data_IF_653047381454
#
_entry.id   IF_653047381454
#
_cell.length_a   1.000
_cell.length_b   1.000
_cell.length_c   1.000
_cell.angle_alpha   90.00
_cell.angle_beta   90.00
_cell.angle_gamma   90.00
#
_symmetry.space_group_name_H-M   'P 1'
#
loop_
_entity.id
_entity.type
_entity.pdbx_description
1 polymer ?
#
# COMPACT_ATOMS: atom_id res chain seq x y z
N UNK A 1 -35.15 11.44 -16.45
CA UNK A 1 -34.22 11.15 -17.57
C UNK A 1 -32.55 11.35 -17.03
N UNK A 2 -32.60 12.43 -17.33
CA UNK A 2 -31.04 13.38 -16.44
C UNK A 2 -30.85 12.43 -15.00
N UNK A 3 -31.46 11.93 -14.14
CA UNK A 3 -31.30 11.65 -12.87
C UNK A 3 -30.52 10.19 -13.57
N UNK A 4 -31.29 9.34 -14.10
CA UNK A 4 -30.57 7.79 -14.66
C UNK A 4 -29.25 8.09 -15.65
N UNK A 5 -28.93 9.03 -16.29
CA UNK A 5 -28.01 8.92 -17.12
C UNK A 5 -26.68 9.86 -16.19
N UNK A 6 -27.15 10.58 -14.98
CA UNK A 6 -25.83 10.53 -14.05
C UNK A 6 -25.30 9.72 -13.56
N UNK A 7 -26.71 9.02 -12.87
CA UNK A 7 -25.83 7.80 -11.98
C UNK A 7 -24.87 6.45 -12.85
N UNK A 8 -25.58 6.51 -14.04
CA UNK A 8 -24.57 5.82 -15.26
C UNK A 8 -22.89 5.92 -14.74
N UNK A 9 -23.24 7.48 -14.99
CA UNK A 9 -21.49 8.10 -15.00
C UNK A 9 -21.09 8.22 -13.76
N UNK A 10 -21.59 7.88 -12.99
CA UNK A 10 -21.10 7.82 -11.51
C UNK A 10 -20.14 6.35 -11.37
N UNK A 11 -21.25 5.83 -12.18
CA UNK A 11 -20.72 4.02 -11.72
C UNK A 11 -19.76 3.90 -12.75
N UNK A 12 -19.76 3.87 -14.11
CA UNK A 12 -18.38 4.18 -14.74
C UNK A 12 -17.40 4.75 -14.12
N UNK A 13 -17.31 6.44 -13.58
CA UNK A 13 -16.14 6.68 -12.39
C UNK A 13 -15.68 5.64 -11.09
N UNK A 14 -16.80 4.88 -11.11
CA UNK A 14 -16.34 4.24 -9.48
C UNK A 14 -15.64 2.87 -10.20
N UNK A 15 -15.87 2.37 -11.28
CA UNK A 15 -15.71 1.57 -12.30
C UNK A 15 -13.60 1.25 -12.29
N UNK A 16 -13.91 3.05 -12.91
CA UNK A 16 -12.17 3.54 -13.45
C UNK A 16 -11.50 3.65 -12.35
N UNK A 17 -12.19 4.02 -11.44
CA UNK A 17 -11.50 4.36 -9.50
C UNK A 17 -10.64 3.03 -9.27
N UNK A 18 -12.05 1.97 -9.18
CA UNK A 18 -11.63 0.38 -8.73
C UNK A 18 -10.54 -0.15 -9.24
N UNK A 19 -10.58 0.05 -10.75
CA UNK A 19 -9.54 -0.37 -11.76
C UNK A 19 -8.15 0.13 -11.17
N UNK A 20 -8.05 1.45 -11.38
CA UNK A 20 -6.85 2.48 -10.78
C UNK A 20 -6.41 1.77 -9.13
N UNK A 21 -7.29 1.93 -8.38
CA UNK A 21 -6.93 1.48 -6.64
C UNK A 21 -6.43 -0.14 -7.01
N UNK A 22 -6.99 -1.39 -7.71
CA UNK A 22 -6.48 -2.73 -7.82
C UNK A 22 -5.12 -2.26 -8.31
N UNK A 23 -4.78 -1.91 -9.66
CA UNK A 23 -3.79 -1.48 -9.85
C UNK A 23 -2.71 -1.28 -9.09
N UNK A 24 -3.21 0.13 -8.17
CA UNK A 24 -1.34 -0.07 -7.01
C UNK A 24 -1.59 -0.95 -5.97
N UNK A 25 -2.72 -1.68 -5.75
CA UNK A 25 -2.58 -2.60 -4.69
C UNK A 25 -1.75 -4.00 -5.29
N UNK A 26 -2.13 -4.04 -6.74
CA UNK A 26 -1.10 -5.03 -7.36
C UNK A 26 0.08 -4.75 -7.29
N UNK A 27 0.68 -3.57 -7.59
CA UNK A 27 1.95 -2.81 -7.59
C UNK A 27 3.16 -2.77 -6.43
N UNK A 28 1.80 -2.23 -5.16
CA UNK A 28 2.52 -2.20 -3.42
C UNK A 28 2.68 -4.19 -3.71
N UNK A 29 2.20 -4.68 -3.69
CA UNK A 29 2.19 -6.11 -3.51
C UNK A 29 3.10 -6.63 -4.58
N UNK A 30 3.47 -6.12 -5.76
CA UNK A 30 4.79 -6.62 -6.07
C UNK A 30 6.19 -5.89 -5.81
N UNK A 31 6.13 -4.82 -5.24
CA UNK A 31 7.31 -4.37 -4.64
C UNK A 31 7.61 -4.93 -3.48
N UNK A 32 6.78 -5.49 -2.66
CA UNK A 32 7.11 -5.82 -1.09
C UNK A 32 7.79 -7.21 -1.60
N UNK A 33 7.23 -8.17 -2.45
CA UNK A 33 7.57 -9.87 -3.32
C UNK A 33 8.53 -9.36 -3.68
N UNK A 34 9.06 -8.34 -4.88
CA UNK A 34 10.47 -8.36 -5.50
C UNK A 34 11.35 -7.67 -4.17
N UNK A 35 11.13 -6.83 -3.07
CA UNK A 35 11.84 -6.94 -1.97
C UNK A 35 12.49 -8.11 -1.12
N UNK A 36 11.78 -8.73 -1.17
CA UNK A 36 11.63 -10.15 -0.15
C UNK A 36 12.57 -10.97 -0.91
N UNK A 37 12.65 -11.06 -2.37
CA UNK A 37 13.33 -12.10 -3.31
C UNK A 37 14.39 -11.48 -3.66
N UNK A 38 14.93 -10.31 -3.61
CA UNK A 38 16.13 -9.84 -3.49
C UNK A 38 16.83 -9.91 -2.05
N UNK A 39 16.00 -9.53 -0.79
CA UNK A 39 16.46 -10.31 0.41
C UNK A 39 17.36 -11.38 0.60
N UNK A 40 16.19 -12.33 0.12
CA UNK A 40 16.68 -13.96 -0.03
C UNK A 40 17.91 -14.43 -0.80
N UNK A 41 18.35 -13.46 -1.82
CA UNK A 41 19.45 -13.36 -3.10
C UNK A 41 20.17 -13.08 -2.29
N UNK A 42 20.34 -12.04 -1.41
CA UNK A 42 21.17 -11.29 -0.61
C UNK A 42 22.35 -12.15 0.58
N UNK A 43 21.01 -12.80 1.13
CA UNK A 43 21.14 -13.87 2.26
C UNK A 43 22.22 -15.07 1.92
N UNK A 44 22.07 -15.87 0.57
CA UNK A 44 22.26 -16.36 -0.12
C UNK A 44 24.05 -16.46 -0.35
N UNK A 45 24.19 -14.83 -1.12
CA UNK A 45 25.26 -14.37 -1.24
C UNK A 45 25.86 -14.38 -0.12
N UNK A 46 25.94 -13.27 0.91
CA UNK A 46 26.63 -13.10 2.49
C UNK A 46 26.76 -14.78 3.05
N UNK A 47 25.67 -15.56 2.75
CA UNK A 47 26.26 -17.00 3.42
C UNK A 47 27.27 -17.84 2.88
N UNK A 48 27.36 -17.62 1.53
CA UNK A 48 28.66 -18.12 0.71
C UNK A 48 30.07 -17.27 1.27
N UNK A 49 30.00 -15.97 1.93
CA UNK A 49 30.86 -15.25 2.07
C UNK A 49 31.26 -15.29 3.27
N UNK A 50 30.67 -16.60 4.24
CA UNK A 50 30.78 -16.67 5.72
C UNK A 50 32.48 -17.02 6.19
N UNK A 51 33.00 -17.83 5.62
CA UNK A 51 34.20 -18.05 5.91
C UNK A 51 35.30 -16.88 6.06
N UNK A 52 35.71 -15.73 5.15
CA UNK A 52 36.30 -14.67 5.11
C UNK A 52 35.30 -13.57 5.99
N UNK A 53 34.07 -13.45 5.85
CA UNK A 53 33.52 -12.11 6.26
C UNK A 53 33.23 -12.76 7.83
N UNK A 54 33.40 -13.87 8.48
CA UNK A 54 32.04 -14.11 9.39
C UNK A 54 33.06 -13.94 10.45
N UNK A 55 34.20 -13.61 10.75
CA UNK A 55 34.67 -12.99 11.76
C UNK A 55 34.62 -11.33 12.05
N UNK A 56 33.84 -10.57 11.03
CA UNK A 56 33.54 -8.80 11.77
C UNK A 56 32.50 -8.92 12.08
N UNK A 57 31.96 -8.62 13.24
CA UNK A 57 30.43 -8.56 13.87
C UNK A 57 29.68 -7.74 12.99
N UNK A 58 30.40 -7.05 12.17
CA UNK A 58 29.35 -6.07 11.55
C UNK A 58 28.53 -7.04 10.22
N UNK A 59 29.40 -8.08 9.57
CA UNK A 59 28.99 -9.17 9.02
C UNK A 59 27.23 -9.48 9.61
N UNK A 60 27.14 -10.23 11.02
CA UNK A 60 25.82 -10.71 11.54
C UNK A 60 25.14 -9.65 11.31
N UNK A 61 25.65 -8.16 12.21
CA UNK A 61 24.34 -6.89 11.75
C UNK A 61 24.10 -7.07 10.73
N UNK A 62 24.64 -6.83 9.75
CA UNK A 62 23.98 -6.92 8.43
C UNK A 62 23.10 -7.96 7.99
N UNK A 63 23.58 -8.94 8.35
CA UNK A 63 22.41 -10.47 8.25
C UNK A 63 21.13 -9.96 8.80
N UNK A 64 21.52 -10.07 10.09
CA UNK A 64 19.93 -9.69 10.75
C UNK A 64 19.24 -8.85 10.41
N UNK A 65 19.95 -7.51 9.88
CA UNK A 65 19.09 -6.47 9.28
C UNK A 65 18.15 -6.68 7.74
N UNK A 66 18.49 -7.80 7.11
CA UNK A 66 17.98 -8.63 5.97
C UNK A 66 16.98 -9.10 6.39
N UNK A 67 17.22 -10.08 7.41
CA UNK A 67 16.01 -11.01 8.05
C UNK A 67 14.96 -10.13 8.08
N UNK A 68 15.78 -8.41 9.25
CA UNK A 68 13.90 -7.88 9.89
C UNK A 68 13.63 -7.40 8.64
N UNK A 69 14.17 -7.47 7.90
CA UNK A 69 13.61 -6.07 6.15
C UNK A 69 12.75 -7.33 5.64
N UNK A 70 13.20 -8.58 5.37
CA UNK A 70 12.16 -9.53 5.06
C UNK A 70 11.20 -9.96 6.02
N UNK A 71 11.06 -10.16 7.11
CA UNK A 71 10.02 -10.04 8.05
C UNK A 71 9.12 -8.74 7.71
N UNK A 72 9.20 -7.62 7.68
CA UNK A 72 8.30 -6.80 7.30
C UNK A 72 8.09 -6.45 5.85
N UNK A 73 8.69 -7.27 4.79
CA UNK A 73 7.79 -7.45 3.90
C UNK A 73 6.90 -8.14 3.65
N UNK A 74 7.43 -9.44 4.65
CA UNK A 74 6.56 -10.67 4.91
C UNK A 74 5.42 -10.28 5.60
N UNK A 75 5.06 -9.55 6.59
CA UNK A 75 4.18 -8.77 7.01
C UNK A 75 3.30 -8.24 6.13
N UNK A 76 3.40 -7.43 5.69
CA UNK A 76 2.56 -7.11 4.14
C UNK A 76 1.91 -8.05 3.54
N UNK A 77 1.95 -9.26 3.51
CA UNK A 77 1.17 -10.49 2.80
C UNK A 77 0.35 -10.99 3.78
N UNK A 78 0.38 -10.32 5.16
CA UNK A 78 -0.54 -10.86 5.96
C UNK A 78 -2.02 -11.07 5.49
N UNK A 79 -3.18 -11.84 5.51
CA UNK A 79 -4.51 -12.40 4.88
C UNK A 79 -4.76 -11.27 5.99
N UNK A 80 -5.53 -10.17 5.46
CA UNK A 80 -6.58 -9.53 6.47
C UNK A 80 -8.04 -10.04 5.89
N UNK A 81 -8.39 -10.27 7.41
CA UNK A 81 -10.25 -10.57 7.37
C UNK A 81 -11.22 -9.83 7.46
N UNK A 82 -11.11 -9.35 6.13
CA UNK A 82 -12.71 -8.50 5.94
C UNK A 82 -13.47 -7.81 6.82
N UNK A 83 -13.66 -6.32 6.30
CA UNK A 83 -14.15 -5.74 7.00
C UNK A 83 -13.82 -4.43 8.76
N UNK A 84 -12.99 -3.78 8.99
CA UNK A 84 -13.06 -2.84 8.99
C UNK A 84 -11.40 -2.21 9.28
N UNK A 85 -10.82 -1.18 8.80
CA UNK A 85 -9.93 -0.29 8.82
C UNK A 85 -10.45 0.81 9.36
N UNK A 86 -9.76 1.23 10.55
CA UNK A 86 -9.50 2.46 10.77
C UNK A 86 -8.93 3.90 9.69
N UNK A 87 -9.93 4.93 9.80
CA UNK A 87 -9.52 5.56 9.32
C UNK A 87 -8.21 5.74 8.93
N UNK A 88 -7.33 6.62 7.88
CA UNK A 88 -6.01 6.15 8.26
C UNK A 88 -5.62 7.91 8.12
N UNK A 89 -6.70 8.71 8.26
CA UNK A 89 -5.91 9.95 8.27
C UNK A 89 -7.12 11.49 8.48
N UNK A 90 -7.02 12.80 8.41
CA UNK A 90 -8.11 13.84 8.32
C UNK A 90 -8.76 13.60 7.06
N UNK A 91 -9.83 14.37 6.94
CA UNK A 91 -10.48 14.56 5.77
C UNK A 91 -10.07 16.01 5.64
N UNK A 92 -10.04 15.82 4.08
CA UNK A 92 -9.77 17.61 3.70
C UNK A 92 -10.09 17.83 2.43
N UNK A 93 -10.98 19.17 2.12
CA UNK A 93 -11.42 19.76 0.91
C UNK A 93 -10.76 19.53 -0.23
N UNK A 94 -9.32 19.91 0.00
CA UNK A 94 -8.71 19.54 -1.50
C UNK A 94 -8.01 18.21 -1.59
N UNK A 95 -8.61 17.19 -0.55
CA UNK A 95 -8.25 16.00 -0.93
C UNK A 95 -8.68 15.54 -2.64
N UNK A 96 -7.57 14.55 -3.25
CA UNK A 96 -7.42 13.82 -4.60
C UNK A 96 -8.39 12.77 -4.33
N UNK A 97 -9.88 12.98 -4.79
CA UNK A 97 -10.05 11.70 -4.72
C UNK A 97 -10.38 10.59 -5.75
N UNK A 98 -9.27 10.63 -6.20
CA UNK A 98 -8.91 9.37 -7.29
C UNK A 98 -7.57 8.98 -6.67
N UNK A 99 -6.71 9.58 -5.59
CA UNK A 99 -5.65 8.82 -5.66
C UNK A 99 -5.76 8.49 -3.90
N UNK A 100 -5.39 6.75 -4.25
CA UNK A 100 -5.37 5.93 -2.95
C UNK A 100 -5.19 6.92 -1.13
N UNK A 101 -3.84 7.23 -1.68
CA UNK A 101 -3.34 7.73 0.11
C UNK A 101 -4.65 9.00 0.53
N UNK A 102 -5.25 9.48 -0.30
CA UNK A 102 -6.66 10.39 -0.01
C UNK A 102 -7.85 9.72 0.73
N UNK A 103 -8.11 8.47 -0.49
CA UNK A 103 -9.19 7.87 -0.79
C UNK A 103 -9.17 6.67 1.20
N UNK A 104 -8.16 6.29 1.46
CA UNK A 104 -7.87 5.59 2.67
C UNK A 104 -8.47 6.47 3.78
N UNK A 105 -8.32 8.00 4.01
CA UNK A 105 -9.09 8.53 4.94
C UNK A 105 -10.22 8.40 4.84
N UNK A 106 -11.07 7.89 4.39
CA UNK A 106 -12.42 7.83 4.20
C UNK A 106 -13.70 6.97 4.63
N UNK A 107 -14.88 7.00 4.80
CA UNK A 107 -16.07 5.66 5.00
C UNK A 107 -16.46 5.55 3.42
N UNK A 108 -16.47 4.28 3.04
CA UNK A 108 -17.49 4.38 2.39
C UNK A 108 -18.57 5.22 1.89
N UNK A 109 -19.45 5.58 2.69
CA UNK A 109 -20.48 6.76 2.52
C UNK A 109 -19.92 8.23 2.34
N UNK A 110 -18.91 8.62 3.42
CA UNK A 110 -18.42 9.70 3.23
C UNK A 110 -17.54 10.01 1.92
N UNK A 111 -16.98 9.17 1.31
CA UNK A 111 -16.49 9.08 -0.13
C UNK A 111 -17.24 9.51 -0.66
N UNK A 112 -18.11 8.41 -1.34
CA UNK A 112 -19.57 8.76 -1.97
C UNK A 112 -19.83 10.48 -2.07
N UNK A 113 -19.99 10.76 -1.00
CA UNK A 113 -20.76 12.18 -1.19
C UNK A 113 -19.34 13.02 -1.13
N UNK A 114 -18.45 13.00 -0.98
CA UNK A 114 -17.22 13.64 -1.48
C UNK A 114 -17.28 13.92 -3.15
N UNK A 115 -17.21 12.87 -3.11
CA UNK A 115 -17.07 12.35 -5.00
C UNK A 115 -18.45 13.21 -5.65
N UNK A 116 -19.52 12.59 -5.08
CA UNK A 116 -20.86 13.10 -6.27
C UNK A 116 -21.06 14.79 -5.66
N UNK A 117 -20.37 15.34 -4.22
CA UNK A 117 -19.73 16.89 -4.17
C UNK A 117 -18.75 17.74 -5.39
N UNK A 118 -17.55 16.64 -5.48
CA UNK A 118 -16.70 17.54 -5.95
C UNK A 118 -16.86 17.59 -7.42
N UNK A 119 -17.29 15.78 -8.11
CA UNK A 119 -17.57 15.87 -9.59
C UNK A 119 -19.17 16.09 -10.34
N UNK A 120 -19.76 15.98 -9.98
CA UNK A 120 -21.13 16.38 -9.80
C UNK A 120 -21.64 17.17 -9.48
N UNK A 121 -21.16 18.14 -8.93
CA UNK A 121 -21.95 19.22 -8.17
C UNK A 121 -23.12 18.86 -7.57
N UNK A 122 -23.36 18.03 -6.67
CA UNK A 122 -24.71 17.36 -5.95
C UNK A 122 -24.25 16.89 -4.88
N UNK A 123 -25.12 17.43 -3.86
CA UNK A 123 -25.01 17.16 -2.34
C UNK A 123 -25.60 15.71 -2.13
N UNK A 124 -25.53 14.56 -2.16
CA UNK A 124 -26.08 13.58 -1.48
C UNK A 124 -26.09 13.42 -0.44
N UNK A 125 -27.40 12.59 0.39
CA UNK A 125 -26.87 11.94 1.77
C UNK A 125 -27.04 10.71 1.58
N UNK A 126 -26.47 10.14 3.02
CA UNK A 126 -26.04 8.27 2.40
C UNK A 126 -27.43 7.83 2.23
N UNK A 127 -28.88 8.17 2.86
CA UNK A 127 -30.34 7.66 2.35
C UNK A 127 -30.11 7.58 0.91
N UNK A 128 -29.78 8.69 -0.24
CA UNK A 128 -29.37 8.39 -1.52
C UNK A 128 -28.49 7.95 -2.24
N UNK A 129 -27.78 6.99 -1.13
CA UNK A 129 -27.25 6.25 -2.16
C UNK A 129 -27.14 5.23 -2.55
N UNK A 130 -27.04 4.47 -3.87
CA UNK A 130 -27.40 3.54 -4.45
C UNK A 130 -26.44 2.48 -3.96
N UNK A 131 -27.68 1.13 -3.28
CA UNK A 131 -26.17 -0.27 -2.73
C UNK A 131 -25.22 -0.27 -3.61
N UNK A 132 -25.06 -0.28 -5.33
CA UNK A 132 -24.33 -0.75 -5.71
C UNK A 132 -22.87 0.13 -5.89
N UNK A 133 -23.46 1.68 -5.44
CA UNK A 133 -22.39 2.41 -5.48
C UNK A 133 -21.50 2.54 -4.09
N UNK A 134 -23.00 1.83 -3.33
CA UNK A 134 -21.90 1.66 -2.04
C UNK A 134 -20.93 0.45 -1.73
N UNK A 135 -21.28 -0.43 -2.37
CA UNK A 135 -20.33 -1.72 -2.60
C UNK A 135 -18.89 -1.44 -2.97
N UNK A 136 -19.17 -0.73 -4.64
CA UNK A 136 -17.99 -0.04 -5.25
C UNK A 136 -16.59 0.73 -4.37
N UNK A 137 -17.77 1.82 -3.46
CA UNK A 137 -16.89 2.55 -2.30
C UNK A 137 -16.71 1.58 -1.01
N UNK A 138 -17.28 0.76 -0.85
CA UNK A 138 -16.53 -0.17 0.17
C UNK A 138 -15.13 -0.80 -0.63
N UNK A 139 -14.69 -1.74 -1.61
CA UNK A 139 -13.92 -2.35 -2.08
C UNK A 139 -12.89 -0.76 -2.34
N UNK A 140 -13.25 0.07 -3.08
CA UNK A 140 -12.45 0.67 -3.32
C UNK A 140 -11.65 1.85 -1.99
N UNK A 141 -12.63 2.33 -0.82
CA UNK A 141 -12.07 2.61 0.31
C UNK A 141 -10.91 1.78 1.04
N UNK A 142 -11.53 0.21 1.11
CA UNK A 142 -10.88 -1.03 1.65
C UNK A 142 -9.60 -1.21 0.81
N UNK A 143 -9.44 -1.33 0.20
CA UNK A 143 -7.76 -1.95 -1.26
C UNK A 143 -7.40 -0.21 -1.10
N UNK A 144 -8.01 0.91 -0.90
CA UNK A 144 -7.04 2.16 -0.31
C UNK A 144 -6.27 2.27 0.61
N UNK A 145 -7.24 1.54 1.77
CA UNK A 145 -6.24 1.53 3.09
C UNK A 145 -5.19 0.24 3.02
N UNK A 146 -5.75 -0.84 2.49
CA UNK A 146 -4.44 -1.71 2.42
C UNK A 146 -2.97 -1.43 1.54
N UNK A 147 -3.44 -0.76 0.19
CA UNK A 147 -2.30 -0.19 -0.10
C UNK A 147 -1.60 1.12 0.36
N UNK A 148 -1.97 1.75 1.03
CA UNK A 148 -1.15 2.67 2.18
C UNK A 148 -0.39 1.65 3.23
N UNK A 149 -1.20 0.75 3.86
CA UNK A 149 -0.37 -0.05 4.81
C UNK A 149 0.60 -0.85 4.10
N UNK A 150 0.88 -1.65 2.69
CA UNK A 150 1.91 -2.09 2.53
C UNK A 150 2.59 -1.53 1.70
N UNK A 151 2.81 0.24 1.84
CA UNK A 151 3.06 0.74 1.24
C UNK A 151 4.16 1.37 2.61
N UNK A 152 3.70 1.44 3.43
CA UNK A 152 4.49 1.91 4.78
C UNK A 152 5.16 0.52 5.17
N UNK A 153 4.66 -1.04 5.33
CA UNK A 153 5.93 -1.63 5.07
C UNK A 153 6.95 -1.62 4.35
N UNK A 154 6.80 -1.35 2.83
CA UNK A 154 7.80 -1.45 1.72
C UNK A 154 8.66 -0.07 2.12
N UNK A 155 8.42 0.65 2.71
CA UNK A 155 9.18 1.95 2.94
C UNK A 155 9.88 1.92 3.74
N UNK A 156 9.36 0.67 5.42
CA UNK A 156 10.54 0.47 6.33
C UNK A 156 10.92 -0.54 6.18
N UNK A 157 11.03 -1.50 5.52
CA UNK A 157 11.61 -2.56 4.94
C UNK A 157 13.05 -1.97 3.78
N UNK A 158 12.53 -1.17 2.91
CA UNK A 158 13.54 -0.54 1.99
C UNK A 158 14.56 0.06 2.85
N UNK A 159 14.08 1.26 3.75
CA UNK A 159 15.00 1.92 4.37
C UNK A 159 16.37 0.87 5.34
N UNK A 160 15.27 -0.03 5.67
CA UNK A 160 16.30 -1.20 6.79
C UNK A 160 17.70 -1.82 5.72
N UNK A 161 17.08 -2.08 4.62
CA UNK A 161 17.97 -2.48 3.47
C UNK A 161 18.85 -1.92 2.81
N UNK A 162 18.39 -0.79 2.77
CA UNK A 162 19.47 0.49 2.61
C UNK A 162 20.47 0.15 3.43
N UNK A 163 20.19 0.92 4.58
CA UNK A 163 21.42 0.59 6.00
C UNK A 163 22.30 -0.69 5.77
N UNK A 164 21.62 -1.45 5.50
CA UNK A 164 22.13 -3.11 4.93
C UNK A 164 23.36 -3.32 3.95
N UNK A 165 22.93 -2.55 2.61
CA UNK A 165 23.70 -2.45 1.83
C UNK A 165 25.22 -1.70 2.01
N UNK A 166 24.63 -0.53 2.81
CA UNK A 166 25.61 0.45 3.09
C UNK A 166 26.79 -0.13 4.39
N UNK A 167 26.54 -0.80 5.07
CA UNK A 167 26.89 -2.28 5.54
C UNK A 167 27.85 -3.00 5.05
N UNK A 168 26.92 -3.74 4.25
CA UNK A 168 28.36 -4.27 3.43
C UNK A 168 29.16 -3.83 2.39
N UNK A 169 28.60 -2.96 1.59
CA UNK A 169 30.22 -2.12 0.99
C UNK A 169 30.97 -1.68 1.96
N UNK A 170 31.00 -1.60 3.31
CA UNK A 170 31.94 -1.53 3.91
C UNK A 170 32.72 -2.68 4.05
N UNK A 171 31.85 -3.97 4.73
CA UNK A 171 32.84 -4.69 4.98
C UNK A 171 33.42 -5.54 3.70
N UNK A 172 33.22 -4.97 2.29
CA UNK A 172 34.21 -5.22 0.99
C UNK A 172 34.80 -4.36 1.53
N UNK A 173 35.07 -3.04 1.73
CA UNK A 173 36.04 -2.30 1.69
C UNK A 173 36.95 -2.08 2.64
N UNK A 174 36.63 -3.22 3.66
CA UNK A 174 37.09 -3.43 5.10
C UNK A 174 38.15 -4.75 4.85
N UNK A 175 37.62 -5.76 3.87
CA UNK A 175 38.55 -7.14 3.84
C UNK A 175 39.76 -6.75 2.67
#
# INVERSE_FOLDING_TARGET
>A
MEIQMNDNSIVEMLETIFSNVNSWLNFAEAKNAALMAFNIAMLAVTWGSTENAGKNILFYGVNLAIVISTIIALKSFKPDKGKCKEETGVIKENDNLLFYEDIAKYSKESYLIALYKKYQDTVKTEDELLKREIDYADEITYNAKIIVQKYKCFKNAWYVDFIGLVGIAVLILAA
#
